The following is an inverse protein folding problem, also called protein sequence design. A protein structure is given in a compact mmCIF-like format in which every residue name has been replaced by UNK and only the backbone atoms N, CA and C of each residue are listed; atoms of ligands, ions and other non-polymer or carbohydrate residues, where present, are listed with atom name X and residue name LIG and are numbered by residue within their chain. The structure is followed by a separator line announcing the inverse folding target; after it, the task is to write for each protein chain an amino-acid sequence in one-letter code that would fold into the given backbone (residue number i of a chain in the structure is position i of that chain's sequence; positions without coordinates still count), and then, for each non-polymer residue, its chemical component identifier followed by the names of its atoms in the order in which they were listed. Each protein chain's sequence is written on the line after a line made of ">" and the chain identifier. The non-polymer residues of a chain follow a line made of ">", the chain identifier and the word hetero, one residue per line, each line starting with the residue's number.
data_IF_942136411148
#
_entry.id   IF_942136411148
#
_cell.length_a   1.000
_cell.length_b   1.000
_cell.length_c   1.000
_cell.angle_alpha   90.00
_cell.angle_beta   90.00
_cell.angle_gamma   90.00
#
_symmetry.space_group_name_H-M   'P 1'
#
loop_
_entity.id
_entity.type
_entity.pdbx_description
1 polymer ?
#
# COMPACT_ATOMS: atom_id res chain seq x y z
N UNK A 1 -27.94 24.47 -5.30
CA UNK A 1 -27.23 24.61 -4.66
C UNK A 1 -26.75 23.96 -2.75
N UNK A 2 -25.74 23.52 -3.20
CA UNK A 2 -24.77 22.90 -1.81
C UNK A 2 -24.00 22.70 -2.66
N UNK A 3 -22.60 23.82 -1.42
CA UNK A 3 -21.94 24.66 -1.74
C UNK A 3 -20.50 24.00 -1.80
N UNK A 4 -19.47 23.42 -2.22
CA UNK A 4 -18.06 23.50 -1.72
C UNK A 4 -17.80 22.33 -0.57
N UNK A 5 -17.49 21.30 -1.47
CA UNK A 5 -16.67 20.08 -0.50
C UNK A 5 -15.13 20.54 -0.40
N UNK A 6 -14.57 21.45 0.27
CA UNK A 6 -13.24 21.09 1.07
C UNK A 6 -13.26 21.32 2.37
N UNK A 7 -12.52 20.61 2.84
CA UNK A 7 -11.04 19.29 2.52
C UNK A 7 -12.12 17.84 3.36
N UNK A 8 -12.05 16.49 2.19
CA UNK A 8 -12.99 15.71 2.99
C UNK A 8 -12.29 15.19 3.85
N UNK A 9 -13.29 15.37 5.24
CA UNK A 9 -13.31 14.78 6.35
C UNK A 9 -13.17 13.13 6.68
N UNK A 10 -11.93 12.82 6.67
CA UNK A 10 -11.83 11.43 6.35
C UNK A 10 -12.89 10.59 7.29
N UNK A 11 -13.50 11.07 8.23
CA UNK A 11 -14.72 10.55 8.80
C UNK A 11 -16.08 10.44 8.23
N UNK A 12 -15.93 11.18 7.10
CA UNK A 12 -17.38 11.25 6.39
C UNK A 12 -16.71 10.04 5.42
N UNK A 13 -15.54 9.89 4.49
CA UNK A 13 -15.29 8.39 3.77
C UNK A 13 -15.87 7.14 4.69
N UNK A 14 -14.96 7.20 6.00
CA UNK A 14 -15.17 6.22 6.67
C UNK A 14 -16.59 5.49 6.85
N UNK A 15 -17.62 6.01 7.13
CA UNK A 15 -18.99 5.83 7.10
C UNK A 15 -19.47 5.70 6.00
N UNK A 16 -19.62 6.58 4.95
CA UNK A 16 -19.94 6.26 3.85
C UNK A 16 -19.65 4.61 3.01
N UNK A 17 -18.57 4.39 3.66
CA UNK A 17 -18.22 3.13 3.03
C UNK A 17 -18.14 1.81 4.21
N UNK A 18 -18.38 2.32 5.54
CA UNK A 18 -18.94 1.40 6.09
C UNK A 18 -18.07 0.72 6.63
N UNK A 19 -16.70 1.86 6.81
CA UNK A 19 -15.31 0.66 7.50
C UNK A 19 -15.23 1.36 8.37
N UNK A 20 -14.62 0.39 9.25
CA UNK A 20 -14.30 1.26 10.83
C UNK A 20 -12.69 1.56 10.96
N UNK A 21 -12.41 2.92 11.42
CA UNK A 21 -11.57 3.65 11.73
C UNK A 21 -10.46 3.08 12.92
N UNK A 22 -9.02 2.73 12.92
CA UNK A 22 -9.08 2.38 14.11
C UNK A 22 -7.35 2.93 14.09
N UNK A 23 -7.17 4.10 15.42
CA UNK A 23 -5.71 4.23 15.47
C UNK A 23 -5.08 3.64 16.29
N UNK A 24 -4.34 3.08 16.50
CA UNK A 24 -3.08 2.43 17.68
C UNK A 24 -3.10 3.49 18.29
N UNK A 25 -1.84 3.37 19.05
CA UNK A 25 -1.12 3.86 20.33
C UNK A 25 -0.57 4.99 19.60
N UNK A 26 -0.17 6.18 19.77
CA UNK A 26 0.70 7.05 19.23
C UNK A 26 2.09 6.84 19.31
N UNK A 27 3.36 7.08 18.17
CA UNK A 27 3.99 6.47 18.29
C UNK A 27 4.65 5.13 18.78
N UNK A 28 4.23 3.91 18.59
CA UNK A 28 4.08 2.87 18.85
C UNK A 28 4.23 2.21 17.51
N UNK A 29 5.40 1.88 16.87
CA UNK A 29 5.70 1.34 15.37
C UNK A 29 5.03 -0.17 15.29
N UNK A 30 4.90 -0.98 16.19
CA UNK A 30 4.45 -2.06 16.27
C UNK A 30 3.25 -2.24 15.94
N UNK A 31 2.42 -1.10 16.35
CA UNK A 31 0.88 -1.27 15.43
C UNK A 31 1.07 -0.96 13.90
N UNK A 32 1.80 -0.36 13.03
CA UNK A 32 1.91 -0.75 11.83
C UNK A 32 2.66 -1.88 11.55
N UNK A 33 3.66 -2.63 11.92
CA UNK A 33 4.75 -3.33 11.57
C UNK A 33 4.48 -4.04 10.28
N UNK A 34 3.28 -4.11 9.92
CA UNK A 34 3.37 -4.98 8.67
C UNK A 34 3.08 -4.24 7.66
N UNK A 35 2.44 -3.42 7.72
CA UNK A 35 2.43 -1.94 6.45
C UNK A 35 4.21 -1.49 6.51
N UNK A 36 5.19 -1.47 7.60
CA UNK A 36 6.34 -1.03 7.57
C UNK A 36 6.87 -2.26 7.07
N UNK A 37 6.97 -3.46 7.28
CA UNK A 37 7.41 -4.43 6.59
C UNK A 37 7.36 -4.36 4.97
N UNK A 38 5.78 -4.23 4.69
CA UNK A 38 5.33 -4.22 2.98
C UNK A 38 6.40 -3.09 2.16
N UNK A 39 6.78 -2.00 2.92
CA UNK A 39 6.94 -0.85 2.60
C UNK A 39 8.36 -1.19 2.51
N UNK A 40 9.21 -2.00 3.22
CA UNK A 40 10.71 -2.44 3.32
C UNK A 40 10.65 -3.59 1.82
N UNK A 41 9.88 -4.30 2.03
CA UNK A 41 10.02 -5.03 -0.07
C UNK A 41 9.68 -4.81 -0.76
N UNK A 42 8.78 -3.33 -0.71
CA UNK A 42 8.57 -2.83 -1.79
C UNK A 42 9.42 -1.71 -2.43
N UNK A 43 10.38 -1.37 -1.30
CA UNK A 43 11.83 -0.65 -1.56
C UNK A 43 12.06 -1.58 -2.02
N UNK A 44 12.76 -2.36 -1.71
CA UNK A 44 13.72 -3.45 -2.10
C UNK A 44 12.97 -4.43 -3.17
N UNK A 45 12.12 -4.31 -3.73
CA UNK A 45 11.67 -4.65 -5.00
C UNK A 45 11.93 -3.52 -6.12
N UNK A 46 11.90 -2.43 -5.55
CA UNK A 46 12.26 -0.80 -6.79
C UNK A 46 13.21 -0.73 -6.89
N UNK A 47 14.36 -1.24 -6.04
CA UNK A 47 15.94 -1.23 -5.70
C UNK A 47 16.42 -2.33 -7.28
N UNK A 48 15.88 -3.29 -6.94
CA UNK A 48 16.11 -4.55 -7.82
C UNK A 48 15.54 -4.73 -9.72
N UNK A 49 14.70 -3.38 -9.59
CA UNK A 49 14.53 -3.43 -10.72
C UNK A 49 15.59 -2.81 -11.96
N UNK A 50 16.25 -3.28 -12.79
CA UNK A 50 16.76 -2.71 -13.57
C UNK A 50 16.36 -2.36 -15.04
N UNK A 51 17.15 -1.70 -15.89
CA UNK A 51 16.61 -1.30 -17.17
C UNK A 51 16.08 -0.14 -17.35
N UNK A 52 16.37 0.91 -18.01
CA UNK A 52 15.98 1.57 -18.87
C UNK A 52 15.39 2.97 -17.73
N UNK A 53 15.07 4.45 -18.94
CA UNK A 53 13.99 5.34 -17.92
C UNK A 53 12.78 4.61 -17.63
N UNK A 54 12.17 3.77 -17.07
CA UNK A 54 10.79 3.73 -16.84
C UNK A 54 10.25 4.59 -15.96
N UNK A 55 8.80 5.37 -16.21
CA UNK A 55 8.03 6.23 -15.55
C UNK A 55 7.68 5.47 -13.90
N UNK A 56 7.58 6.36 -13.09
CA UNK A 56 7.61 6.29 -11.88
C UNK A 56 6.03 5.11 -11.41
N UNK A 57 4.92 5.20 -12.47
CA UNK A 57 4.07 4.23 -12.40
C UNK A 57 4.49 3.32 -12.96
N UNK A 58 4.83 2.86 -13.90
CA UNK A 58 5.76 1.74 -14.75
C UNK A 58 6.63 0.74 -13.40
N UNK A 59 7.28 1.48 -13.40
CA UNK A 59 7.72 0.98 -11.86
C UNK A 59 7.43 0.47 -10.79
N UNK A 60 6.41 1.00 -10.10
CA UNK A 60 5.44 0.45 -9.20
C UNK A 60 4.68 -0.51 -9.70
N UNK A 61 4.17 -0.27 -10.86
CA UNK A 61 3.51 -1.15 -11.30
C UNK A 61 4.12 -3.09 -11.19
N UNK A 62 5.22 -2.61 -11.77
CA UNK A 62 6.01 -4.24 -12.02
C UNK A 62 6.31 -4.29 -10.59
N UNK A 63 6.46 -3.31 -9.57
CA UNK A 63 7.05 -4.01 -8.31
C UNK A 63 5.91 -4.97 -7.70
N UNK A 64 4.90 -4.23 -7.69
CA UNK A 64 3.61 -4.95 -7.32
C UNK A 64 3.12 -6.24 -7.67
N UNK A 65 3.20 -6.22 -9.48
CA UNK A 65 2.95 -7.69 -10.16
C UNK A 65 3.51 -8.68 -9.46
N UNK A 66 5.46 -8.33 -9.48
CA UNK A 66 6.05 -9.32 -9.17
C UNK A 66 5.82 -9.66 -7.54
N UNK A 67 5.49 -8.68 -6.58
CA UNK A 67 5.32 -9.05 -5.25
C UNK A 67 4.02 -9.91 -5.07
N UNK A 68 3.14 -9.61 -5.42
CA UNK A 68 1.43 -9.96 -5.40
C UNK A 68 1.24 -11.15 -6.10
N UNK A 69 1.85 -11.06 -7.46
CA UNK A 69 1.71 -12.59 -8.74
C UNK A 69 2.66 -12.99 -8.74
N UNK A 70 3.71 -13.25 -8.86
CA UNK A 70 5.09 -13.63 -9.38
C UNK A 70 5.70 -14.21 -8.05
N UNK A 71 5.80 -14.12 -6.79
CA UNK A 71 6.81 -14.45 -5.38
C UNK A 71 5.98 -15.39 -4.65
N UNK A 72 5.73 -16.76 -5.06
CA UNK A 72 5.28 -17.56 -4.41
C UNK A 72 5.90 -18.08 -3.77
N UNK A 73 5.13 -18.73 -2.41
CA UNK A 73 5.57 -18.83 -0.73
C UNK A 73 5.92 -20.45 -1.43
N UNK A 74 6.59 -21.16 -0.03
CA UNK A 74 7.15 -22.68 -0.06
C UNK A 74 6.11 -23.53 -0.73
N UNK A 75 4.53 -23.19 -0.31
CA UNK A 75 3.19 -24.05 -0.90
C UNK A 75 2.59 -23.77 -2.38
N UNK A 76 3.90 -22.85 -3.46
CA UNK A 76 3.37 -22.42 -4.71
C UNK A 76 2.51 -21.46 -4.29
N UNK A 77 2.16 -21.00 -3.51
CA UNK A 77 0.55 -19.69 -3.43
C UNK A 77 1.30 -17.77 -3.01
N UNK A 78 1.15 -17.72 -4.12
CA UNK A 78 1.23 -16.10 -4.06
C UNK A 78 -0.11 -15.54 -3.06
N UNK A 79 0.26 -13.83 -2.52
CA UNK A 79 0.13 -13.35 -1.61
C UNK A 79 -1.94 -12.76 -1.68
N UNK A 80 -2.37 -13.58 -3.30
CA UNK A 80 -3.64 -13.59 -3.68
C UNK A 80 -4.65 -14.86 -3.61
#
# INVERSE_FOLDING_TARGET
>A
MLQHMSPVNGNIFYKYCNIKHITCIPCNPTGQAVVERSNCNLKEMLYKQTGGIKTPKNRLHNALLTLNLLNANEKGKTAT
#
